data_IF_602150088113
#
_entry.id   IF_602150088113
#
_cell.length_a   1.000
_cell.length_b   1.000
_cell.length_c   1.000
_cell.angle_alpha   90.00
_cell.angle_beta   90.00
_cell.angle_gamma   90.00
#
_symmetry.space_group_name_H-M   'P 1'
#
loop_
_entity.id
_entity.type
_entity.pdbx_description
1 polymer ?
#
# COMPACT_ATOMS: atom_id res chain seq x y z
N UNK A 1 26.38 18.88 -43.31
CA UNK A 1 25.19 17.78 -42.99
C UNK A 1 25.71 16.27 -42.02
N UNK A 2 25.25 16.54 -41.38
CA UNK A 2 25.05 14.95 -40.59
C UNK A 2 25.04 14.96 -39.09
N UNK A 3 23.51 15.19 -38.94
CA UNK A 3 22.94 15.36 -37.33
C UNK A 3 23.28 14.30 -36.83
N UNK A 4 24.23 13.96 -35.77
CA UNK A 4 24.22 12.38 -35.62
C UNK A 4 22.99 12.21 -34.06
N UNK A 5 22.09 11.42 -34.49
CA UNK A 5 20.89 11.08 -33.65
C UNK A 5 20.97 10.56 -32.43
N UNK A 6 20.84 11.39 -31.39
CA UNK A 6 21.23 10.45 -30.01
C UNK A 6 20.01 9.10 -29.87
N UNK A 7 20.49 8.22 -29.80
CA UNK A 7 19.41 6.91 -29.67
C UNK A 7 19.23 7.27 -28.25
N UNK A 8 17.44 7.47 -27.79
CA UNK A 8 17.31 7.31 -26.91
C UNK A 8 16.85 6.02 -26.65
N UNK A 9 17.71 5.23 -25.15
CA UNK A 9 17.37 3.78 -25.54
C UNK A 9 16.24 3.91 -24.55
N UNK A 10 15.17 4.00 -25.04
CA UNK A 10 13.68 3.31 -24.20
C UNK A 10 13.87 2.30 -23.46
N UNK A 11 14.39 2.01 -22.53
CA UNK A 11 14.36 0.76 -21.09
C UNK A 11 13.39 0.81 -21.15
N UNK A 12 12.55 0.10 -21.83
CA UNK A 12 11.64 -0.63 -21.26
C UNK A 12 11.27 -1.99 -21.43
N UNK A 13 11.73 -2.59 -20.73
CA UNK A 13 11.79 -4.13 -20.57
C UNK A 13 11.04 -4.50 -19.23
N UNK A 14 9.83 -3.73 -18.64
CA UNK A 14 9.16 -3.92 -17.43
C UNK A 14 8.45 -4.96 -17.32
N UNK A 15 9.19 -5.51 -16.71
CA UNK A 15 9.21 -7.29 -16.14
C UNK A 15 7.37 -7.23 -14.97
N UNK A 16 6.11 -7.34 -16.00
CA UNK A 16 4.81 -7.39 -15.21
C UNK A 16 4.93 -7.89 -13.64
N UNK A 17 5.70 -8.85 -13.46
CA UNK A 17 6.15 -9.45 -12.18
C UNK A 17 6.53 -8.63 -10.96
N UNK A 18 7.02 -7.84 -11.25
CA UNK A 18 7.25 -6.66 -10.63
C UNK A 18 6.77 -5.73 -10.22
N UNK A 19 5.70 -5.31 -10.87
CA UNK A 19 4.84 -4.01 -10.90
C UNK A 19 4.10 -4.67 -9.66
N UNK A 20 3.26 -6.00 -10.14
CA UNK A 20 1.87 -6.51 -9.36
C UNK A 20 1.67 -6.33 -8.20
N UNK A 21 2.68 -6.30 -7.07
CA UNK A 21 2.62 -6.88 -5.66
C UNK A 21 3.21 -5.13 -5.77
N UNK A 22 4.01 -4.01 -6.18
CA UNK A 22 4.23 -2.84 -5.31
C UNK A 22 2.54 -1.64 -5.70
N UNK A 23 1.81 -2.21 -6.62
CA UNK A 23 0.31 -1.54 -6.79
C UNK A 23 -0.25 -2.60 -5.89
N UNK A 24 -0.10 -3.11 -5.57
CA UNK A 24 -1.45 -3.82 -4.57
C UNK A 24 -1.19 -3.57 -3.23
N UNK A 25 0.52 -3.34 -2.92
CA UNK A 25 0.42 -2.32 -1.27
C UNK A 25 0.08 -1.15 -1.57
N UNK A 26 0.42 -0.22 -2.67
CA UNK A 26 -0.33 0.90 -2.79
C UNK A 26 -1.87 0.86 -2.21
N UNK A 27 -2.30 -0.16 -3.17
CA UNK A 27 -4.14 -0.30 -2.55
C UNK A 27 -4.33 -0.66 -1.32
N UNK A 28 -3.09 -1.06 -0.35
CA UNK A 28 -3.56 -1.56 0.86
C UNK A 28 -3.38 0.05 1.66
N UNK A 29 -2.02 0.71 1.17
CA UNK A 29 -1.83 1.83 2.22
C UNK A 29 -3.31 2.48 2.24
N UNK A 30 -3.45 3.03 0.85
CA UNK A 30 -5.07 3.12 0.36
C UNK A 30 -6.35 3.57 1.35
N UNK A 31 -6.21 1.59 1.44
CA UNK A 31 -7.47 1.55 2.39
C UNK A 31 -7.40 1.31 3.60
N UNK A 32 -5.90 1.61 3.90
CA UNK A 32 -5.37 1.65 5.49
C UNK A 32 -5.69 3.29 6.02
N UNK A 33 -5.66 4.15 4.81
CA UNK A 33 -5.97 5.61 5.12
C UNK A 33 -7.72 5.75 5.09
N UNK A 34 -7.91 4.97 4.30
CA UNK A 34 -9.21 5.15 4.40
C UNK A 34 -10.02 4.76 5.57
N UNK A 35 -9.29 4.00 6.22
CA UNK A 35 -10.25 3.52 7.92
C UNK A 35 -10.14 4.64 8.32
N UNK A 36 -8.98 4.96 8.51
CA UNK A 36 -9.08 6.51 9.71
C UNK A 36 -10.22 7.09 9.63
N UNK A 37 -9.99 7.48 7.72
CA UNK A 37 -11.24 8.74 7.21
C UNK A 37 -12.93 8.04 8.02
N UNK A 38 -13.09 6.64 7.52
CA UNK A 38 -14.36 6.20 8.04
C UNK A 38 -14.64 6.23 9.80
N UNK A 39 -13.23 6.05 10.36
CA UNK A 39 -13.40 6.39 11.71
C UNK A 39 -13.59 8.11 12.19
N UNK A 40 -13.28 8.32 11.34
CA UNK A 40 -13.33 10.23 11.36
C UNK A 40 -14.93 10.47 11.16
N UNK A 41 -15.32 10.00 10.53
CA UNK A 41 -16.53 9.93 9.77
C UNK A 41 -17.98 9.07 10.82
N UNK A 42 -17.69 8.68 11.74
CA UNK A 42 -18.28 7.70 13.18
C UNK A 42 -18.72 6.53 12.60
N UNK A 43 -17.96 6.06 11.22
CA UNK A 43 -18.13 4.46 10.67
C UNK A 43 -17.17 3.69 10.96
N UNK A 44 -17.57 3.56 12.50
CA UNK A 44 -16.25 2.07 12.97
C UNK A 44 -16.61 1.36 12.52
N UNK A 45 -17.70 0.82 12.07
CA UNK A 45 -18.01 -0.77 10.81
C UNK A 45 -17.11 -0.69 10.01
N UNK A 46 -17.33 0.51 9.06
CA UNK A 46 -16.60 0.45 7.83
C UNK A 46 -15.18 0.67 8.07
N UNK A 47 -14.37 1.12 8.98
CA UNK A 47 -13.77 1.46 9.38
C UNK A 47 -12.59 0.17 9.55
N UNK A 48 -13.15 -0.92 10.73
CA UNK A 48 -12.60 -2.02 11.16
C UNK A 48 -12.74 -2.82 9.96
N UNK A 49 -13.76 -2.77 9.12
CA UNK A 49 -13.58 -3.29 7.86
C UNK A 49 -12.48 -3.08 6.78
N UNK A 50 -12.50 -1.74 6.54
CA UNK A 50 -11.49 -0.87 5.35
C UNK A 50 -10.01 -1.43 6.50
N UNK A 51 -9.71 -2.15 8.12
CA UNK A 51 -8.38 -2.09 8.36
C UNK A 51 -7.84 -3.37 8.18
N UNK A 52 -8.91 -4.21 8.24
CA UNK A 52 -9.04 -6.00 8.42
C UNK A 52 -8.33 -6.49 6.62
N UNK A 53 -9.26 -5.37 5.68
CA UNK A 53 -9.02 -5.73 4.42
C UNK A 53 -7.46 -4.99 3.92
N UNK A 54 -7.08 -4.17 4.15
CA UNK A 54 -5.80 -3.45 4.15
C UNK A 54 -4.98 -4.14 4.87
N UNK A 55 -4.57 -4.97 5.96
CA UNK A 55 -3.93 -5.74 6.35
C UNK A 55 -3.96 -7.14 5.65
N UNK A 56 -4.44 -7.77 5.06
CA UNK A 56 -4.92 -8.73 4.24
C UNK A 56 -4.06 -8.66 2.76
N UNK A 57 -4.42 -7.79 2.33
CA UNK A 57 -3.79 -7.15 0.98
C UNK A 57 -2.72 -6.96 1.24
N UNK A 58 -2.22 -6.54 2.14
CA UNK A 58 -0.89 -6.23 2.91
C UNK A 58 0.34 -8.01 3.00
N UNK A 59 -0.30 -8.06 3.76
CA UNK A 59 0.46 -10.14 3.91
C UNK A 59 0.31 -10.73 2.49
N UNK A 60 -0.78 -10.19 1.36
CA UNK A 60 -0.44 -10.91 0.55
C UNK A 60 0.63 -10.88 -0.83
N UNK A 61 0.79 -9.06 -0.54
CA UNK A 61 1.63 -8.62 -1.49
C UNK A 61 2.98 -8.96 -0.89
N UNK A 62 3.17 -9.20 0.06
CA UNK A 62 4.41 -9.39 0.79
C UNK A 62 5.06 -10.79 0.41
N UNK A 63 3.72 -11.72 0.65
CA UNK A 63 4.24 -13.17 0.17
C UNK A 63 4.63 -13.27 -1.23
N UNK A 64 3.48 -12.38 -2.35
CA UNK A 64 3.58 -12.82 -3.84
C UNK A 64 4.84 -12.09 -4.14
N UNK A 65 5.24 -10.93 -3.94
CA UNK A 65 6.79 -10.52 -3.96
C UNK A 65 7.88 -11.43 -3.52
N UNK A 66 7.92 -12.18 -2.29
CA UNK A 66 8.82 -13.02 -1.80
C UNK A 66 8.81 -14.54 -3.00
N UNK A 67 7.67 -14.98 -3.45
CA UNK A 67 7.41 -15.48 -4.32
C UNK A 67 8.19 -15.97 -5.53
N UNK A 68 7.62 -14.51 -6.21
CA UNK A 68 7.81 -14.37 -7.12
C UNK A 68 9.37 -13.86 -7.56
N UNK A 69 9.95 -13.64 -6.38
CA UNK A 69 11.73 -12.92 -6.63
C UNK A 69 11.51 -11.32 -6.76
N UNK A 70 10.42 -10.39 -6.87
CA UNK A 70 10.13 -9.44 -7.83
C UNK A 70 10.32 -8.35 -6.61
N UNK A 71 10.99 -8.53 -5.84
CA UNK A 71 11.28 -7.38 -4.79
C UNK A 71 11.87 -6.29 -4.99
N UNK A 72 11.17 -5.28 -5.24
CA UNK A 72 11.56 -3.89 -5.67
C UNK A 72 11.75 -3.52 -3.98
N UNK A 73 13.32 -2.14 -3.86
CA UNK A 73 13.33 -1.46 -2.75
C UNK A 73 12.10 -0.95 -2.47
N UNK A 74 11.10 -0.26 -3.79
CA UNK A 74 10.59 1.15 -2.94
C UNK A 74 8.81 -0.05 -2.62
N UNK A 75 9.21 -1.12 -2.99
CA UNK A 75 8.04 -2.22 -2.72
C UNK A 75 8.36 -2.46 -1.20
N UNK A 76 9.41 -2.54 -0.58
CA UNK A 76 9.87 -3.05 0.44
C UNK A 76 9.31 -1.97 1.79
N UNK A 77 10.13 -0.83 0.81
CA UNK A 77 9.78 0.50 1.91
C UNK A 77 8.12 0.92 2.51
N UNK A 78 7.18 0.48 1.15
CA UNK A 78 5.68 0.44 1.14
C UNK A 78 5.66 -0.35 1.92
N UNK A 79 5.69 -1.73 2.09
CA UNK A 79 5.63 -2.95 3.09
C UNK A 79 4.96 -2.21 4.49
N UNK A 80 6.41 -1.94 4.66
CA UNK A 80 6.64 -1.27 5.80
C UNK A 80 5.96 -0.15 6.40
N UNK A 81 5.50 0.86 5.35
CA UNK A 81 4.68 1.50 5.92
C UNK A 81 3.38 1.09 6.06
N UNK A 82 3.07 0.11 5.01
CA UNK A 82 1.62 -0.41 5.42
C UNK A 82 1.10 -1.02 6.78
N UNK A 83 2.28 -1.52 7.24
CA UNK A 83 2.33 -2.57 8.33
C UNK A 83 1.80 -1.39 9.45
N UNK A 84 2.75 -0.35 9.20
CA UNK A 84 2.54 0.68 10.35
C UNK A 84 1.33 1.14 10.62
N UNK A 85 0.92 1.96 8.83
CA UNK A 85 -0.59 2.10 8.88
C UNK A 85 -1.42 1.32 9.58
N UNK A 86 -1.72 -0.01 9.34
CA UNK A 86 -2.43 -0.85 9.62
C UNK A 86 -2.21 -1.73 11.04
N UNK A 87 -1.08 -1.63 11.30
CA UNK A 87 -1.13 -2.30 12.54
C UNK A 87 -0.95 -1.47 14.26
N UNK A 88 -0.22 0.63 13.68
CA UNK A 88 -0.03 0.83 14.82
C UNK A 88 -0.97 2.54 14.40
N UNK A 89 -0.93 2.84 13.10
CA UNK A 89 -1.40 4.25 13.12
C UNK A 89 -3.03 4.06 13.39
N UNK A 90 -4.11 3.26 12.10
CA UNK A 90 -5.08 3.29 11.99
C UNK A 90 -5.98 2.78 13.64
N UNK A 91 -5.60 1.52 14.15
CA UNK A 91 -6.09 1.01 15.37
C UNK A 91 -6.23 2.35 16.30
N UNK A 92 -4.97 3.21 16.36
CA UNK A 92 -4.79 3.87 17.37
C UNK A 92 -5.93 5.43 17.48
N UNK A 93 -5.86 5.69 15.94
CA UNK A 93 -7.13 6.28 15.55
C UNK A 93 -8.45 6.20 15.43
N UNK A 94 -8.77 5.01 15.45
CA UNK A 94 -10.11 4.52 16.13
C UNK A 94 -10.54 4.04 17.35
N UNK A 95 -9.70 3.80 18.52
CA UNK A 95 -9.73 3.87 19.45
C UNK A 95 -10.48 5.89 19.72
N UNK A 96 -8.97 6.53 19.53
CA UNK A 96 -9.14 7.41 19.97
C UNK A 96 -10.14 8.61 19.74
N UNK A 97 -10.60 8.44 18.66
CA UNK A 97 -12.33 8.94 17.91
C UNK A 97 -13.50 8.58 18.04
N UNK A 98 -13.23 7.48 18.19
CA UNK A 98 -14.29 6.00 19.47
C UNK A 98 -14.56 7.26 21.24
N UNK A 99 -13.29 7.07 21.55
CA UNK A 99 -13.46 7.81 22.55
C UNK A 99 -13.89 9.22 22.94
N UNK A 100 -13.61 9.91 21.59
CA UNK A 100 -13.81 11.08 21.95
C UNK A 100 -15.39 11.48 21.00
N UNK A 101 -15.82 10.67 20.76
CA UNK A 101 -18.07 10.53 20.39
C UNK A 101 -18.74 10.42 21.29
N UNK A 102 -17.99 9.61 22.32
CA UNK A 102 -18.63 8.68 23.73
C UNK A 102 -18.97 10.02 24.47
#
# INVERSE_FOLDING_TARGET
MNENKKSFEVVSNKNPRAILPNTLTIIGVCIGLSSIKFALDQNYGLSIIALLISGILDTLDGRIARLIKGTSKVGKELDSLTDVVSFGVAPAFIMYFWTLNE
#
